data_IF_492192953220
#
_entry.id   IF_492192953220
#
_cell.length_a   1.000
_cell.length_b   1.000
_cell.length_c   1.000
_cell.angle_alpha   90.00
_cell.angle_beta   90.00
_cell.angle_gamma   90.00
#
_symmetry.space_group_name_H-M   'P 1'
#
loop_
_entity.id
_entity.type
_entity.pdbx_description
1 polymer ?
#
# COMPACT_ATOMS: atom_id res chain seq x y z
N UNK A 1 9.87 -5.58 26.57
CA UNK A 1 9.94 -6.45 26.76
C UNK A 1 9.48 -7.42 25.45
N UNK A 2 11.05 -8.23 24.99
CA UNK A 2 10.77 -9.27 23.93
C UNK A 2 11.04 -10.44 24.49
N UNK A 3 9.68 -11.35 24.47
CA UNK A 3 9.84 -12.49 24.98
C UNK A 3 10.59 -13.58 24.23
N UNK A 4 11.81 -14.31 24.65
CA UNK A 4 11.86 -15.40 23.24
C UNK A 4 10.98 -16.87 23.22
N UNK A 5 10.44 -16.93 22.43
CA UNK A 5 9.53 -18.22 22.08
C UNK A 5 10.12 -19.19 22.79
N UNK A 6 11.05 -20.19 22.94
CA UNK A 6 12.01 -21.02 24.10
C UNK A 6 11.47 -20.67 25.48
N UNK A 7 11.39 -19.31 26.13
CA UNK A 7 11.51 -19.07 27.45
C UNK A 7 9.94 -19.41 27.72
N UNK A 8 8.88 -19.05 27.08
CA UNK A 8 7.42 -18.99 26.98
C UNK A 8 7.05 -20.39 26.84
N UNK A 9 7.40 -21.09 26.27
CA UNK A 9 6.98 -22.47 25.95
C UNK A 9 7.53 -22.96 27.44
N UNK A 10 8.95 -22.70 27.89
CA UNK A 10 9.27 -23.38 29.08
C UNK A 10 8.51 -23.04 30.00
N UNK A 11 7.70 -21.94 30.42
CA UNK A 11 6.94 -21.11 31.09
C UNK A 11 5.86 -22.22 31.32
N UNK A 12 5.37 -22.20 30.03
CA UNK A 12 3.96 -22.77 29.95
C UNK A 12 4.27 -24.68 30.13
N UNK A 13 4.94 -24.84 30.07
CA UNK A 13 5.34 -26.43 30.29
C UNK A 13 5.65 -26.93 31.70
N UNK A 14 5.79 -25.60 32.45
CA UNK A 14 6.04 -25.62 33.80
C UNK A 14 5.26 -25.34 34.57
N UNK A 15 3.50 -24.43 34.38
CA UNK A 15 2.74 -24.04 34.73
C UNK A 15 1.67 -25.51 34.78
N UNK A 16 1.86 -25.97 33.53
CA UNK A 16 1.18 -27.47 32.88
C UNK A 16 1.63 -28.79 34.01
N UNK A 17 2.24 -28.50 35.19
CA UNK A 17 3.56 -29.84 35.85
C UNK A 17 3.03 -29.24 37.28
N UNK A 18 2.88 -27.99 37.43
CA UNK A 18 3.17 -27.57 38.96
C UNK A 18 2.59 -26.19 39.09
N UNK A 19 2.16 -26.01 40.30
CA UNK A 19 1.54 -24.95 40.79
C UNK A 19 1.90 -23.98 41.98
N UNK A 20 2.86 -23.52 41.40
CA UNK A 20 3.59 -22.51 43.16
C UNK A 20 3.46 -21.03 42.75
N UNK A 21 3.97 -20.43 43.66
CA UNK A 21 4.18 -18.86 43.08
C UNK A 21 4.84 -18.67 41.98
N UNK A 22 6.19 -19.75 42.01
CA UNK A 22 7.11 -18.90 40.69
C UNK A 22 6.57 -19.46 39.36
N UNK A 23 5.80 -20.50 39.53
CA UNK A 23 4.85 -20.51 38.35
C UNK A 23 4.00 -19.65 37.86
N UNK A 24 3.13 -19.00 38.77
CA UNK A 24 2.36 -17.95 38.69
C UNK A 24 2.70 -16.80 38.26
N UNK A 25 4.23 -16.59 38.84
CA UNK A 25 5.20 -15.17 38.28
C UNK A 25 5.81 -15.36 36.77
N UNK A 26 5.81 -16.45 36.73
CA UNK A 26 6.34 -16.89 34.98
C UNK A 26 4.81 -16.96 34.04
N UNK A 27 4.01 -17.17 34.13
CA UNK A 27 2.66 -16.76 33.93
C UNK A 27 2.14 -15.60 33.76
N UNK A 28 2.46 -14.51 34.78
CA UNK A 28 2.25 -13.37 34.87
C UNK A 28 3.11 -12.41 33.51
N UNK A 29 4.36 -12.71 34.07
CA UNK A 29 5.84 -12.67 32.78
C UNK A 29 4.83 -12.67 31.68
N UNK A 30 4.55 -13.61 30.92
CA UNK A 30 3.92 -14.05 29.79
C UNK A 30 2.77 -13.25 29.37
N UNK A 31 1.58 -12.80 30.30
CA UNK A 31 0.22 -12.33 30.08
C UNK A 31 0.81 -11.23 29.84
N UNK A 32 1.84 -10.69 30.68
CA UNK A 32 2.56 -9.08 30.47
C UNK A 32 2.61 -9.03 29.28
N UNK A 33 3.60 -9.93 28.40
CA UNK A 33 4.25 -9.95 27.10
C UNK A 33 3.11 -9.71 26.04
N UNK A 34 2.23 -10.71 26.33
CA UNK A 34 1.10 -10.92 25.08
C UNK A 34 0.40 -9.59 25.39
N UNK A 35 -0.07 -8.93 26.49
CA UNK A 35 -0.76 -7.51 25.96
C UNK A 35 -0.42 -6.91 25.55
N UNK A 36 1.14 -6.42 25.97
CA UNK A 36 2.02 -5.67 25.20
C UNK A 36 2.01 -5.73 23.67
N UNK A 37 1.87 -7.02 23.20
CA UNK A 37 2.59 -7.19 21.82
C UNK A 37 0.99 -7.46 21.25
N UNK A 38 -0.11 -7.34 21.64
CA UNK A 38 -1.51 -7.15 21.05
C UNK A 38 -1.57 -5.84 20.58
N UNK A 39 -1.16 -5.42 22.23
CA UNK A 39 -1.43 -3.83 22.00
C UNK A 39 -0.38 -2.91 21.07
N UNK A 40 0.82 -3.54 20.68
CA UNK A 40 1.70 -2.78 19.97
C UNK A 40 0.92 -2.76 18.06
N UNK A 41 0.54 -4.12 18.04
CA UNK A 41 0.04 -3.99 16.49
C UNK A 41 -0.97 -2.83 16.75
N UNK A 42 -2.03 -2.49 17.90
CA UNK A 42 -2.80 -1.69 17.48
C UNK A 42 -2.17 -0.49 17.61
N UNK A 43 -1.45 -0.09 18.37
CA UNK A 43 -0.23 1.13 18.22
C UNK A 43 0.26 1.62 16.87
N UNK A 44 0.80 0.93 15.95
CA UNK A 44 1.11 0.62 14.98
C UNK A 44 0.30 0.99 14.22
N UNK A 45 -0.69 0.81 13.99
CA UNK A 45 -1.85 0.39 12.90
C UNK A 45 -1.92 2.16 13.03
N UNK A 46 -2.43 3.09 14.51
CA UNK A 46 -2.87 4.09 14.68
C UNK A 46 -1.54 5.19 14.39
N UNK A 47 -0.53 4.72 14.48
CA UNK A 47 0.83 5.85 14.23
C UNK A 47 1.16 5.54 12.50
N UNK A 48 0.83 4.39 11.58
CA UNK A 48 0.81 4.37 10.53
C UNK A 48 -0.87 4.83 9.80
N UNK A 49 -1.45 5.60 10.44
CA UNK A 49 -2.78 6.04 9.82
C UNK A 49 -3.73 5.29 9.13
N UNK A 50 -3.50 4.05 9.24
CA UNK A 50 -3.60 3.13 8.19
C UNK A 50 -5.56 2.83 7.61
N UNK A 51 -5.96 2.92 8.63
CA UNK A 51 -7.23 3.03 8.93
C UNK A 51 -8.20 4.43 8.04
N UNK A 52 -7.32 5.41 7.96
CA UNK A 52 -7.80 6.77 7.19
C UNK A 52 -7.16 6.56 6.13
N UNK A 53 -6.41 6.14 5.62
CA UNK A 53 -5.48 6.06 4.19
C UNK A 53 -6.41 5.23 3.42
N UNK A 54 -6.95 4.08 4.07
CA UNK A 54 -7.84 3.27 3.72
C UNK A 54 -9.07 4.10 2.89
N UNK A 55 -9.79 4.71 4.11
CA UNK A 55 -11.00 5.32 4.12
C UNK A 55 -10.94 6.86 3.24
N UNK A 56 -9.63 7.34 3.09
CA UNK A 56 -9.89 8.41 1.78
C UNK A 56 -9.78 7.32 0.25
N UNK A 57 -9.21 6.86 0.49
CA UNK A 57 -8.88 5.95 -0.85
C UNK A 57 -10.50 4.99 -1.38
N UNK A 58 -11.23 4.58 -0.52
CA UNK A 58 -12.72 4.02 -0.68
C UNK A 58 -13.47 4.99 -0.63
N UNK A 59 -13.20 6.52 0.21
CA UNK A 59 -14.13 7.55 -0.66
C UNK A 59 -13.91 7.96 -2.27
N UNK A 60 -12.63 8.12 -2.49
CA UNK A 60 -12.12 8.56 -3.83
C UNK A 60 -12.52 7.66 -4.91
N UNK A 61 -12.78 6.14 -4.46
CA UNK A 61 -12.77 5.57 -5.57
C UNK A 61 -14.24 4.70 -5.49
N UNK A 62 -14.89 5.20 -4.27
CA UNK A 62 -16.83 4.75 -4.43
C UNK A 62 -16.73 3.36 -4.12
N UNK A 63 -15.47 2.36 -3.32
CA UNK A 63 -15.58 1.20 -2.88
C UNK A 63 -16.25 1.32 -1.18
N UNK A 64 -16.35 -0.03 -1.10
CA UNK A 64 -15.84 -0.59 0.54
C UNK A 64 -14.71 -0.39 1.08
N UNK A 65 -14.44 0.10 2.55
CA UNK A 65 -13.25 0.06 3.45
C UNK A 65 -12.60 -1.35 2.93
N UNK A 66 -13.17 -2.08 3.21
CA UNK A 66 -12.66 -3.73 2.78
C UNK A 66 -12.17 -3.48 1.24
N UNK A 67 -13.26 -3.84 1.05
CA UNK A 67 -12.47 -3.48 -0.80
C UNK A 67 -10.90 -2.30 -1.06
N UNK A 68 -10.82 -1.58 -0.55
CA UNK A 68 -9.76 -0.90 -0.51
C UNK A 68 -8.22 -1.30 0.23
N UNK A 69 -8.61 -2.08 0.99
CA UNK A 69 -7.82 -2.79 1.88
C UNK A 69 -7.47 -4.16 0.86
N UNK A 70 -8.16 -5.00 0.75
CA UNK A 70 -7.84 -6.07 -0.19
C UNK A 70 -7.95 -6.63 -1.34
N UNK A 71 -8.23 -5.41 -2.37
CA UNK A 71 -8.12 -5.50 -3.64
C UNK A 71 -7.21 -4.44 -3.97
N UNK A 72 -6.46 -4.67 -5.42
CA UNK A 72 -5.41 -4.21 -6.20
C UNK A 72 -6.08 -2.97 -6.63
N UNK A 73 -5.37 -2.00 -6.96
CA UNK A 73 -5.26 -0.34 -7.55
C UNK A 73 -6.42 -0.61 -8.79
N UNK A 74 -6.32 -1.41 -9.89
CA UNK A 74 -7.23 -1.70 -10.37
C UNK A 74 -8.63 -1.72 -10.54
N UNK A 75 -8.98 -2.23 -9.41
CA UNK A 75 -10.58 -2.19 -9.19
C UNK A 75 -10.44 -1.29 -8.80
N UNK A 76 -9.94 -0.27 -8.16
CA UNK A 76 -10.02 0.74 -7.25
C UNK A 76 -10.56 2.23 -8.62
N UNK A 77 -9.66 2.16 -9.86
CA UNK A 77 -9.81 3.16 -11.35
C UNK A 77 -10.81 2.38 -11.90
N UNK A 78 -10.51 1.25 -11.70
CA UNK A 78 -12.23 0.73 -12.92
C UNK A 78 -13.46 1.41 -11.97
N UNK A 79 -13.59 1.35 -11.05
CA UNK A 79 -15.02 1.54 -9.94
C UNK A 79 -15.41 3.06 -9.93
N UNK A 80 -13.96 4.27 -9.79
CA UNK A 80 -13.45 5.13 -10.08
C UNK A 80 -14.70 5.67 -11.82
N UNK A 81 -13.67 4.61 -12.61
CA UNK A 81 -13.78 5.48 -14.02
C UNK A 81 -15.39 5.11 -14.26
N UNK A 82 -15.88 4.18 -14.07
CA UNK A 82 -17.28 3.61 -13.81
C UNK A 82 -18.41 4.73 -13.43
N UNK A 83 -17.97 5.33 -12.46
CA UNK A 83 -18.89 6.60 -11.74
C UNK A 83 -18.34 7.34 -12.70
N UNK A 84 -17.57 8.35 -13.26
CA UNK A 84 -17.50 9.35 -14.07
C UNK A 84 -18.05 8.98 -15.35
N UNK A 85 -17.65 8.13 -15.83
CA UNK A 85 -18.87 7.43 -17.24
C UNK A 85 -20.12 7.61 -17.28
N UNK A 86 -20.67 7.28 -15.80
CA UNK A 86 -22.10 7.08 -15.71
C UNK A 86 -22.67 8.54 -15.35
N UNK A 87 -21.65 9.68 -14.86
CA UNK A 87 -22.08 11.04 -15.19
C UNK A 87 -21.85 11.87 -16.44
N UNK A 88 -21.18 11.51 -17.35
CA UNK A 88 -21.21 12.12 -18.35
C UNK A 88 -22.14 10.80 -19.49
N UNK A 89 -22.61 10.17 -18.94
CA UNK A 89 -23.99 9.34 -19.55
C UNK A 89 -22.80 8.41 -20.71
N UNK A 90 -21.61 8.22 -21.06
CA UNK A 90 -20.83 7.18 -21.71
C UNK A 90 -20.97 5.70 -21.39
N UNK A 91 -21.09 4.91 -22.00
CA UNK A 91 -20.92 3.32 -21.71
C UNK A 91 -19.36 2.90 -21.85
N UNK A 92 -18.96 1.81 -21.09
CA UNK A 92 -17.90 1.29 -21.05
C UNK A 92 -17.72 0.10 -22.15
N UNK A 93 -17.06 -0.30 -22.68
CA UNK A 93 -17.04 -1.57 -23.57
C UNK A 93 -16.59 -2.58 -22.62
N UNK A 94 -16.68 -3.88 -22.73
CA UNK A 94 -16.45 -5.15 -21.82
C UNK A 94 -15.65 -5.94 -22.50
N UNK A 95 -14.92 -5.43 -23.69
CA UNK A 95 -13.83 -5.97 -24.55
C UNK A 95 -12.62 -6.74 -23.47
N UNK A 96 -12.29 -7.60 -23.24
CA UNK A 96 -10.73 -7.60 -22.66
C UNK A 96 -9.77 -7.88 -24.25
N UNK A 97 -9.32 -6.99 -24.21
CA UNK A 97 -7.82 -7.29 -25.69
C UNK A 97 -7.13 -8.11 -25.41
N UNK A 98 -6.40 -9.12 -26.00
CA UNK A 98 -5.29 -9.83 -25.85
C UNK A 98 -4.30 -9.16 -25.32
N UNK A 99 -3.82 -9.52 -24.78
CA UNK A 99 -1.99 -9.44 -24.44
C UNK A 99 -1.27 -8.71 -25.21
N UNK A 100 -0.91 -8.06 -25.62
CA UNK A 100 0.06 -7.22 -26.56
C UNK A 100 1.58 -8.15 -25.94
N UNK A 101 1.90 -9.38 -27.09
CA UNK A 101 3.03 -9.75 -26.48
C UNK A 101 4.56 -8.71 -26.37
N UNK A 102 4.19 -7.53 -27.37
CA UNK A 102 5.08 -6.51 -27.42
C UNK A 102 5.63 -5.43 -26.40
N UNK A 103 6.62 -5.30 -25.89
CA UNK A 103 6.71 -4.18 -25.18
C UNK A 103 6.67 -2.55 -25.86
N UNK A 104 5.77 -1.26 -25.03
CA UNK A 104 6.38 0.10 -25.86
C UNK A 104 7.59 0.19 -25.13
N UNK A 105 7.65 1.90 -26.40
CA UNK A 105 9.54 1.84 -25.47
C UNK A 105 8.72 2.57 -24.20
N UNK A 106 9.64 2.93 -23.25
CA UNK A 106 9.53 3.55 -21.85
C UNK A 106 10.35 5.10 -21.64
N UNK A 107 10.84 5.20 -20.53
CA UNK A 107 11.31 6.55 -20.64
C UNK A 107 12.83 6.42 -21.03
N UNK A 108 13.74 7.30 -21.18
CA UNK A 108 14.73 7.89 -21.60
C UNK A 108 15.41 8.33 -20.46
N UNK A 109 16.53 7.30 -20.20
CA UNK A 109 17.36 7.94 -19.25
C UNK A 109 18.99 8.39 -19.88
N UNK A 110 19.46 9.48 -19.59
CA UNK A 110 20.42 10.06 -19.70
C UNK A 110 21.67 9.71 -19.31
N UNK A 111 22.57 9.20 -19.88
CA UNK A 111 23.60 8.08 -19.70
C UNK A 111 24.61 9.51 -18.50
N UNK A 112 24.56 8.52 -17.20
CA UNK A 112 25.41 9.08 -16.16
C UNK A 112 26.90 9.90 -16.34
N UNK A 113 27.29 10.95 -15.77
CA UNK A 113 28.56 11.02 -15.95
C UNK A 113 28.74 10.50 -14.44
N UNK A 114 29.93 9.79 -14.20
CA UNK A 114 30.05 8.74 -12.97
C UNK A 114 31.48 9.36 -12.40
N UNK A 115 31.42 9.72 -11.27
CA UNK A 115 32.20 10.14 -10.84
C UNK A 115 31.91 11.15 -9.28
N UNK A 116 32.94 11.52 -8.42
CA UNK A 116 32.62 12.70 -7.18
C UNK A 116 32.82 13.99 -7.55
N UNK A 117 31.33 14.71 -7.39
CA UNK A 117 31.81 16.17 -8.07
C UNK A 117 31.60 16.79 -6.42
N UNK A 118 32.75 17.23 -7.19
CA UNK A 118 33.29 17.99 -5.68
C UNK A 118 33.82 20.09 -5.86
N UNK A 119 33.48 20.10 -7.03
CA UNK A 119 33.96 21.44 -7.56
C UNK A 119 32.59 22.44 -7.93
N UNK A 120 31.45 22.14 -8.11
CA UNK A 120 30.27 22.77 -7.96
C UNK A 120 29.07 22.28 -7.24
N UNK A 121 28.06 22.81 -6.50
CA UNK A 121 26.72 22.53 -6.54
C UNK A 121 26.08 21.99 -7.47
N UNK A 122 25.45 20.62 -7.27
CA UNK A 122 24.41 20.13 -8.63
C UNK A 122 23.01 20.11 -8.04
N UNK A 123 22.24 20.77 -8.61
CA UNK A 123 20.86 21.08 -8.56
C UNK A 123 20.11 19.64 -8.82
N UNK A 124 19.08 19.28 -8.20
CA UNK A 124 18.31 18.11 -8.81
C UNK A 124 17.33 19.14 -8.75
N UNK A 125 16.34 18.91 -10.49
CA UNK A 125 15.07 19.64 -10.96
C UNK A 125 14.74 18.40 -11.61
N UNK A 126 13.13 18.61 -10.80
CA UNK A 126 12.40 17.61 -11.41
C UNK A 126 10.94 18.12 -11.69
N UNK A 127 10.15 17.53 -12.22
CA UNK A 127 8.69 17.85 -12.53
C UNK A 127 7.34 17.01 -11.64
N UNK A 128 6.67 17.91 -11.42
CA UNK A 128 5.33 17.68 -10.37
C UNK A 128 4.66 16.72 -11.91
N UNK A 129 4.31 15.42 -11.04
CA UNK A 129 3.56 14.80 -11.66
C UNK A 129 3.10 14.70 -13.17
N UNK A 130 4.25 14.27 -13.92
CA UNK A 130 4.56 14.54 -15.21
C UNK A 130 3.73 14.02 -16.09
N UNK A 131 3.50 12.40 -15.61
CA UNK A 131 3.00 11.46 -16.95
C UNK A 131 0.95 12.53 -16.75
N UNK A 132 0.79 12.79 -15.31
CA UNK A 132 -0.49 13.11 -15.48
C UNK A 132 -1.07 14.42 -16.09
N UNK A 133 0.27 15.55 -16.15
CA UNK A 133 0.49 16.33 -16.47
C UNK A 133 0.13 16.59 -17.95
N UNK A 134 0.94 15.66 -18.62
CA UNK A 134 0.45 15.28 -20.05
C UNK A 134 -0.97 14.89 -20.25
N UNK A 135 -1.16 13.68 -19.75
CA UNK A 135 -2.46 13.35 -20.32
C UNK A 135 -3.89 14.54 -19.69
N UNK A 136 -3.17 15.46 -19.10
CA UNK A 136 -4.43 16.71 -18.99
C UNK A 136 -3.90 17.49 -19.77
N UNK A 137 -2.97 17.77 -20.23
CA UNK A 137 -2.59 19.19 -21.02
C UNK A 137 -2.89 18.58 -22.76
N UNK A 138 -2.47 17.27 -22.49
CA UNK A 138 -2.95 16.92 -24.38
C UNK A 138 -3.99 16.49 -24.21
N UNK A 139 -5.52 16.25 -23.52
CA UNK A 139 -6.66 15.80 -23.49
C UNK A 139 -6.53 14.06 -23.71
N UNK A 140 -5.47 13.91 -23.02
CA UNK A 140 -5.84 12.20 -23.64
C UNK A 140 -6.97 11.56 -22.94
N UNK A 141 -7.54 11.28 -23.42
CA UNK A 141 -8.72 9.99 -23.35
C UNK A 141 -9.12 9.45 -23.85
N UNK A 142 -9.96 7.95 -23.78
CA UNK A 142 -10.00 7.00 -24.44
C UNK A 142 -11.48 7.73 -25.61
N UNK A 143 -12.24 8.60 -25.39
CA UNK A 143 -13.15 8.99 -26.25
C UNK A 143 -12.50 10.21 -26.79
N UNK A 144 -11.50 10.24 -26.64
CA UNK A 144 -10.57 11.59 -27.29
C UNK A 144 -9.70 10.99 -28.71
N UNK A 145 -9.69 9.58 -28.70
CA UNK A 145 -8.73 8.89 -29.82
C UNK A 145 -9.39 9.18 -31.21
N UNK A 146 -9.11 9.12 -31.89
CA UNK A 146 -9.11 9.24 -33.64
C UNK A 146 -8.29 8.38 -34.16
N UNK A 147 -9.00 7.65 -34.40
CA UNK A 147 -8.20 6.06 -35.39
C UNK A 147 -8.33 6.84 -37.13
N UNK A 148 -7.20 6.77 -37.44
CA UNK A 148 -6.43 6.97 -38.87
C UNK A 148 -7.06 5.86 -39.70
#
# INVERSE_FOLDING_TARGET
>A
MDMPFHRMFKYYGRALRETNATTAEQMHEVAKYCMIDALSCQRLMVKRNVINEYREVANIAFISLSDAHYFAIGMKVSNLLSVSVWWERVLTSTISERTETESFPDAYIFPPIKGLENKHPVTGLDFGSLYLSFIMIYNLSPDKIILS
#
